data_IF_423789559506
#
_entry.id   IF_423789559506
#
_cell.length_a   1.000
_cell.length_b   1.000
_cell.length_c   1.000
_cell.angle_alpha   90.00
_cell.angle_beta   90.00
_cell.angle_gamma   90.00
#
_symmetry.space_group_name_H-M   'P 1'
#
loop_
_entity.id
_entity.type
_entity.pdbx_description
1 polymer ?
#
# COMPACT_ATOMS: atom_id res chain seq x y z
N UNK A 1 1.35 -6.40 -17.11
CA UNK A 1 1.08 -6.22 -18.53
C UNK A 1 -0.24 -5.27 -19.05
N UNK A 2 -0.22 -4.39 -20.06
CA UNK A 2 -1.30 -3.57 -20.18
C UNK A 2 -2.84 -3.70 -19.93
N UNK A 3 -3.08 -5.13 -20.32
CA UNK A 3 -4.11 -6.01 -19.63
C UNK A 3 -4.59 -5.55 -18.20
N UNK A 4 -3.73 -5.84 -17.63
CA UNK A 4 -3.95 -6.37 -15.65
C UNK A 4 -3.62 -5.40 -15.22
N UNK A 5 -2.96 -3.85 -15.78
CA UNK A 5 -3.75 -2.27 -15.53
C UNK A 5 -4.35 -1.84 -15.55
N UNK A 6 -5.13 -2.40 -16.90
CA UNK A 6 -6.62 -1.71 -17.39
C UNK A 6 -7.46 -2.32 -15.95
N UNK A 7 -7.27 -3.75 -15.96
CA UNK A 7 -8.35 -4.69 -15.08
C UNK A 7 -8.58 -3.64 -13.60
N UNK A 8 -7.39 -3.95 -13.05
CA UNK A 8 -6.73 -3.62 -11.93
C UNK A 8 -7.26 -2.31 -11.59
N UNK A 9 -7.37 -1.10 -12.56
CA UNK A 9 -7.58 -0.11 -12.26
C UNK A 9 -9.15 0.12 -12.30
N UNK A 10 -9.85 -1.03 -13.21
CA UNK A 10 -11.82 -0.71 -13.16
C UNK A 10 -11.89 -1.17 -11.87
N UNK A 11 -11.17 -2.30 -11.01
CA UNK A 11 -11.50 -2.90 -10.28
C UNK A 11 -11.49 -2.18 -8.78
N UNK A 12 -12.26 -1.93 -8.15
CA UNK A 12 -12.51 -1.34 -6.65
C UNK A 12 -12.36 -2.44 -5.68
N UNK A 13 -11.37 -3.78 -6.17
CA UNK A 13 -11.63 -4.61 -5.04
C UNK A 13 -10.21 -4.43 -4.31
N UNK A 14 -9.70 -4.71 -3.34
CA UNK A 14 -8.33 -5.18 -2.47
C UNK A 14 -7.68 -5.96 -3.53
N UNK A 15 -6.33 -5.53 -3.21
CA UNK A 15 -5.55 -6.35 -4.07
C UNK A 15 -5.12 -7.71 -3.09
N UNK A 16 -4.94 -6.73 -1.34
CA UNK A 16 -3.86 -8.05 -0.62
C UNK A 16 -5.02 -8.52 -0.14
N UNK A 17 -4.28 -9.98 0.07
CA UNK A 17 -5.08 -11.22 0.94
C UNK A 17 -5.51 -10.38 2.04
N UNK A 18 -6.85 -10.56 2.83
CA UNK A 18 -7.25 -9.82 4.23
C UNK A 18 -5.91 -10.68 4.93
N UNK A 19 -6.15 -11.72 5.28
CA UNK A 19 -5.33 -12.63 5.97
C UNK A 19 -4.01 -12.29 6.07
N UNK A 20 -3.47 -12.56 5.20
CA UNK A 20 -2.00 -11.45 4.81
C UNK A 20 -1.76 -10.48 5.30
N UNK A 21 -2.58 -9.55 5.34
CA UNK A 21 -2.32 -8.26 5.39
C UNK A 21 -2.18 -8.02 6.84
N UNK A 22 -3.56 -8.63 7.77
CA UNK A 22 -3.75 -8.63 9.02
C UNK A 22 -2.61 -9.38 9.84
N UNK A 23 -1.97 -10.79 9.57
CA UNK A 23 -0.78 -10.89 9.89
C UNK A 23 0.39 -10.43 10.21
N UNK A 24 0.60 -9.07 8.78
CA UNK A 24 1.75 -8.45 8.69
C UNK A 24 1.48 -7.38 9.51
N UNK A 25 0.07 -6.79 9.69
CA UNK A 25 -0.22 -5.61 10.88
C UNK A 25 0.05 -6.32 12.50
N UNK A 26 -0.53 -7.07 12.70
CA UNK A 26 0.77 -7.82 13.89
C UNK A 26 1.59 -8.31 14.17
N UNK A 27 2.67 -8.66 13.03
CA UNK A 27 3.89 -8.79 12.74
C UNK A 27 4.53 -7.57 13.08
N UNK A 28 4.68 -5.99 12.27
CA UNK A 28 5.00 -4.92 12.57
C UNK A 28 4.13 -4.36 13.94
N UNK A 29 3.03 -4.37 14.70
CA UNK A 29 2.50 -4.03 16.18
C UNK A 29 3.06 -5.09 16.86
N UNK A 30 4.30 -4.49 17.22
CA UNK A 30 4.60 -5.27 18.53
C UNK A 30 4.54 -5.77 19.79
N UNK A 31 3.70 -4.88 20.07
CA UNK A 31 2.92 -4.52 21.38
C UNK A 31 1.27 -5.61 20.74
N UNK A 32 1.41 -6.61 21.23
CA UNK A 32 0.10 -7.40 20.80
C UNK A 32 -1.53 -6.70 20.85
N UNK A 33 -1.33 -5.12 20.58
CA UNK A 33 -2.74 -4.45 20.66
C UNK A 33 -3.81 -5.15 19.80
N UNK A 34 -4.74 -5.75 20.66
CA UNK A 34 -5.87 -6.21 19.54
C UNK A 34 -6.62 -4.86 18.67
N UNK A 35 -6.44 -5.30 17.04
CA UNK A 35 -7.24 -4.32 16.19
C UNK A 35 -8.35 -5.11 16.29
N UNK A 36 -9.59 -3.74 16.02
CA UNK A 36 -10.96 -4.38 15.58
C UNK A 36 -10.86 -4.99 14.13
N UNK A 37 -11.61 -5.38 13.55
CA UNK A 37 -11.69 -5.87 12.26
C UNK A 37 -11.93 -4.33 11.20
N UNK A 38 -13.11 -3.62 11.80
CA UNK A 38 -13.27 -2.30 11.04
C UNK A 38 -11.95 -1.60 10.87
N UNK A 39 -11.27 -1.46 11.68
CA UNK A 39 -9.94 -1.06 12.26
C UNK A 39 -8.58 -1.51 10.91
N UNK A 40 -8.45 -2.59 11.19
CA UNK A 40 -8.01 -3.32 10.19
C UNK A 40 -8.23 -3.45 8.52
N UNK A 41 -9.33 -3.27 8.07
CA UNK A 41 -10.12 -2.67 6.89
C UNK A 41 -9.72 -1.56 6.10
N UNK A 42 -9.79 -0.70 7.48
CA UNK A 42 -9.70 1.07 7.09
C UNK A 42 -8.33 0.95 7.12
N UNK A 43 -7.10 0.19 7.83
CA UNK A 43 -5.79 0.54 7.45
C UNK A 43 -5.34 -0.16 5.92
N UNK A 44 -6.51 -1.42 5.53
CA UNK A 44 -5.87 -2.03 4.67
C UNK A 44 -5.63 -0.85 3.38
N UNK A 45 -7.56 -0.19 3.35
CA UNK A 45 -7.82 0.65 2.42
C UNK A 45 -6.57 1.72 2.09
N UNK A 46 -6.40 1.95 3.45
CA UNK A 46 -5.59 2.81 3.14
C UNK A 46 -4.12 2.61 2.75
N UNK A 47 -3.45 1.76 3.21
CA UNK A 47 -2.14 1.46 2.88
C UNK A 47 -2.27 1.25 1.12
N UNK A 48 -3.28 0.32 0.56
CA UNK A 48 -3.52 0.12 -0.69
C UNK A 48 -3.84 1.13 -1.47
N UNK A 49 -4.40 2.47 -0.97
CA UNK A 49 -4.71 3.73 -1.85
C UNK A 49 -3.29 4.07 -1.91
N UNK A 50 -2.75 4.28 -0.84
CA UNK A 50 -1.34 5.11 -0.47
C UNK A 50 -0.15 4.22 -1.65
N UNK A 51 -0.34 2.60 -1.65
CA UNK A 51 0.84 2.32 -2.46
C UNK A 51 0.50 2.54 -4.01
N UNK A 52 -0.54 2.41 -4.39
CA UNK A 52 -1.65 2.67 -6.01
C UNK A 52 -0.76 4.20 -5.99
N UNK A 53 -1.61 4.69 -5.12
CA UNK A 53 -1.09 6.59 -5.59
C UNK A 53 0.63 6.87 -5.83
N UNK A 54 1.32 5.97 -4.86
CA UNK A 54 2.87 6.14 -4.95
C UNK A 54 3.48 5.68 -6.63
N UNK A 55 2.87 4.29 -6.78
CA UNK A 55 2.97 3.54 -7.95
C UNK A 55 2.80 4.29 -8.98
N UNK A 56 1.64 5.12 -9.02
CA UNK A 56 1.04 6.44 -10.32
C UNK A 56 1.93 7.23 -10.30
N UNK A 57 2.96 7.90 -9.14
CA UNK A 57 3.77 8.78 -9.31
C UNK A 57 5.06 8.53 -10.11
N UNK A 58 5.30 7.34 -10.01
CA UNK A 58 6.30 6.62 -10.14
C UNK A 58 6.30 5.98 -11.74
N UNK A 59 6.40 7.20 -12.67
CA UNK A 59 6.18 6.74 -14.19
C UNK A 59 7.18 5.49 -14.81
N UNK A 60 6.76 4.41 -15.30
CA UNK A 60 7.25 3.17 -16.16
C UNK A 60 8.24 2.52 -15.98
N UNK A 61 9.37 2.57 -15.00
CA UNK A 61 10.34 2.41 -14.55
C UNK A 61 10.55 2.59 -12.87
N UNK A 62 10.18 1.08 -12.23
CA UNK A 62 10.22 1.45 -10.40
C UNK A 62 11.69 1.00 -10.67
N UNK A 63 12.74 1.88 -10.12
CA UNK A 63 14.39 1.50 -9.88
C UNK A 63 13.71 1.64 -8.21
N UNK A 64 14.96 0.77 -7.26
CA UNK A 64 14.90 0.95 -5.53
C UNK A 64 15.25 2.67 -5.48
N UNK A 65 16.09 3.10 -6.62
CA UNK A 65 16.37 4.80 -6.35
C UNK A 65 15.09 5.97 -6.26
N UNK A 66 14.45 5.56 -7.14
CA UNK A 66 13.13 5.86 -7.75
C UNK A 66 12.18 6.08 -6.23
N UNK A 67 11.82 5.24 -5.70
CA UNK A 67 11.14 4.75 -4.37
C UNK A 67 12.17 5.57 -2.99
N UNK A 68 13.41 5.73 -3.29
CA UNK A 68 14.09 6.60 -1.99
C UNK A 68 13.74 7.73 -2.28
N UNK A 69 13.98 8.74 -3.54
CA UNK A 69 14.12 9.80 -3.93
C UNK A 69 12.76 10.48 -3.22
N UNK A 70 12.02 9.84 -3.28
CA UNK A 70 10.23 9.75 -2.84
C UNK A 70 9.55 10.01 -1.48
N UNK A 71 10.40 8.87 -1.05
CA UNK A 71 10.43 9.05 0.52
C UNK A 71 11.09 10.14 1.28
N UNK A 72 12.27 10.35 0.66
CA UNK A 72 13.17 11.37 0.96
C UNK A 72 12.80 13.11 0.96
N UNK A 73 11.75 13.47 -0.04
CA UNK A 73 10.85 14.61 -0.62
C UNK A 73 9.74 14.37 0.15
N UNK A 74 9.06 13.42 0.58
CA UNK A 74 7.80 13.19 1.45
C UNK A 74 8.63 13.77 2.67
N UNK A 75 9.26 13.09 3.45
CA UNK A 75 10.06 13.24 4.62
C UNK A 75 10.11 15.15 4.79
N UNK A 76 10.99 16.01 3.15
CA UNK A 76 11.43 16.62 3.52
C UNK A 76 10.27 18.14 3.40
N UNK A 77 8.97 17.63 3.16
CA UNK A 77 7.14 18.47 3.30
C UNK A 77 6.86 18.21 4.29
N UNK A 78 6.78 17.51 5.08
CA UNK A 78 6.54 16.97 6.67
C UNK A 78 7.40 18.00 7.45
#
# INVERSE_FOLDING_TARGET
>A
SLYEIHFYQKSENLIFLKIIFTCLIHEINEKNHQFQHSVLDTIQVAAEFTLITFFKCICVTLTVRDIQLIINIVKTLR
#
